data_IF_991013282524
#
_entry.id   IF_991013282524
#
_cell.length_a   1.000
_cell.length_b   1.000
_cell.length_c   1.000
_cell.angle_alpha   90.00
_cell.angle_beta   90.00
_cell.angle_gamma   90.00
#
_symmetry.space_group_name_H-M   'P 1'
#
loop_
_entity.id
_entity.type
_entity.pdbx_description
1 polymer ?
#
# COMPACT_ATOMS: atom_id res chain seq x y z
N UNK A 1 -9.32 27.25 30.98
CA UNK A 1 -7.93 26.14 29.96
C UNK A 1 -8.54 24.98 29.32
N UNK A 2 -9.33 24.03 29.88
CA UNK A 2 -9.19 22.79 29.48
C UNK A 2 -10.25 22.81 28.47
N UNK A 3 -11.54 23.94 28.64
CA UNK A 3 -12.43 24.17 27.48
C UNK A 3 -11.89 24.77 26.32
N UNK A 4 -10.63 25.68 26.14
CA UNK A 4 -10.46 25.75 25.30
C UNK A 4 -9.18 25.03 24.20
N UNK A 5 -8.77 23.89 25.37
CA UNK A 5 -7.87 22.74 24.58
C UNK A 5 -8.82 21.94 23.96
N UNK A 6 -9.98 22.06 24.82
CA UNK A 6 -11.09 20.74 24.07
C UNK A 6 -11.49 21.38 22.61
N UNK A 7 -12.21 22.65 22.44
CA UNK A 7 -12.97 23.34 21.64
C UNK A 7 -11.21 23.20 19.90
N UNK A 8 -10.47 23.64 20.54
CA UNK A 8 -9.05 23.44 20.17
C UNK A 8 -8.94 22.09 19.17
N UNK A 9 -9.19 21.05 20.20
CA UNK A 9 -8.79 19.47 19.17
C UNK A 9 -10.07 19.63 18.79
N UNK A 10 -11.76 19.76 19.28
CA UNK A 10 -12.61 19.23 18.27
C UNK A 10 -12.61 20.30 16.68
N UNK A 11 -11.77 21.50 16.97
CA UNK A 11 -12.28 22.37 16.05
C UNK A 11 -10.50 21.47 14.32
N UNK A 12 -9.91 21.07 15.04
CA UNK A 12 -8.72 20.41 14.72
C UNK A 12 -9.76 19.03 13.92
N UNK A 13 -9.69 18.15 14.73
CA UNK A 13 -10.55 16.96 14.22
C UNK A 13 -11.80 17.40 13.04
N UNK A 14 -12.96 18.02 13.37
CA UNK A 14 -13.73 18.56 12.34
C UNK A 14 -13.22 18.88 10.79
N UNK A 15 -12.15 19.60 11.10
CA UNK A 15 -11.34 19.95 9.79
C UNK A 15 -10.64 18.70 9.41
N UNK A 16 -10.11 17.79 10.14
CA UNK A 16 -9.03 16.82 9.69
C UNK A 16 -9.84 15.48 8.77
N UNK A 17 -11.45 15.30 9.55
CA UNK A 17 -12.46 15.06 8.61
C UNK A 17 -12.98 15.38 7.61
N UNK A 18 -13.31 16.63 7.14
CA UNK A 18 -13.17 17.04 6.14
C UNK A 18 -12.68 16.74 5.15
N UNK A 19 -11.22 17.21 5.32
CA UNK A 19 -10.08 17.10 4.32
C UNK A 19 -9.99 14.98 4.16
N UNK A 20 -10.11 14.32 5.05
CA UNK A 20 -10.22 12.91 4.57
C UNK A 20 -11.44 12.87 4.06
N UNK A 21 -12.44 12.93 4.26
CA UNK A 21 -13.86 12.75 3.25
C UNK A 21 -13.66 13.54 1.91
N UNK A 22 -13.11 14.23 1.70
CA UNK A 22 -12.69 15.01 0.28
C UNK A 22 -12.26 14.05 -0.32
N UNK A 23 -10.88 13.62 0.23
CA UNK A 23 -9.75 12.73 -0.48
C UNK A 23 -10.69 11.35 -0.63
N UNK A 24 -11.99 10.66 0.11
CA UNK A 24 -12.19 9.48 -0.27
C UNK A 24 -13.42 9.72 -0.93
N UNK A 25 -13.83 10.90 -1.49
CA UNK A 25 -15.09 10.92 -2.31
C UNK A 25 -15.12 10.69 -3.47
N UNK A 26 -16.00 9.56 -3.86
CA UNK A 26 -16.08 9.07 -5.33
C UNK A 26 -16.80 10.21 -6.37
N UNK A 27 -17.35 11.34 -5.80
CA UNK A 27 -17.73 12.45 -6.88
C UNK A 27 -16.86 13.45 -6.62
N UNK A 28 -15.96 13.62 -6.34
CA UNK A 28 -14.45 14.68 -6.14
C UNK A 28 -13.94 13.96 -7.15
N UNK A 29 -13.75 12.41 -7.05
CA UNK A 29 -12.76 11.97 -7.80
C UNK A 29 -13.35 12.29 -9.08
N UNK A 30 -14.64 11.67 -9.30
CA UNK A 30 -15.01 11.63 -11.20
C UNK A 30 -14.84 12.90 -11.37
N UNK A 31 -15.13 14.15 -10.63
CA UNK A 31 -15.14 15.71 -10.96
C UNK A 31 -13.17 15.44 -11.84
N UNK A 32 -13.09 15.90 -10.92
CA UNK A 32 -11.21 15.54 -11.10
C UNK A 32 -10.99 15.58 -12.22
N UNK A 33 -10.99 13.88 -12.30
CA UNK A 33 -11.06 13.29 -13.88
C UNK A 33 -11.78 14.17 -14.91
N UNK A 34 -12.80 14.56 -14.97
CA UNK A 34 -13.30 15.41 -15.76
C UNK A 34 -13.13 16.63 -16.30
N UNK A 35 -12.74 17.15 -15.11
CA UNK A 35 -12.05 18.40 -15.09
C UNK A 35 -10.42 18.33 -15.65
N UNK A 36 -9.59 17.23 -15.59
CA UNK A 36 -7.93 16.92 -15.80
C UNK A 36 -7.94 16.54 -17.05
N UNK A 37 -9.45 16.02 -18.03
CA UNK A 37 -9.76 15.67 -19.47
C UNK A 37 -9.71 16.75 -20.05
N UNK A 38 -10.66 17.84 -19.55
CA UNK A 38 -10.96 18.85 -20.70
C UNK A 38 -9.94 19.92 -20.30
N UNK A 39 -9.46 20.23 -19.02
CA UNK A 39 -8.43 20.77 -19.48
C UNK A 39 -7.11 20.25 -20.13
N UNK A 40 -6.79 19.00 -20.42
CA UNK A 40 -5.86 18.27 -21.16
C UNK A 40 -6.55 18.60 -22.52
N UNK A 41 -7.89 19.02 -22.85
CA UNK A 41 -8.07 18.98 -24.20
C UNK A 41 -8.44 20.49 -24.60
N UNK A 42 -8.28 21.14 -23.95
CA UNK A 42 -8.24 22.66 -23.91
C UNK A 42 -6.64 23.10 -24.36
N UNK A 43 -6.08 22.48 -23.80
CA UNK A 43 -4.55 23.17 -23.71
C UNK A 43 -3.97 22.14 -25.01
N UNK A 44 -4.69 21.05 -25.67
CA UNK A 44 -4.40 20.16 -26.84
C UNK A 44 -2.87 19.24 -26.29
N UNK A 45 -3.02 19.26 -24.91
CA UNK A 45 -2.16 18.42 -24.33
C UNK A 45 -2.08 16.91 -25.05
N UNK A 46 -1.03 16.07 -25.56
CA UNK A 46 -1.72 14.77 -25.97
C UNK A 46 -2.00 13.63 -24.57
N UNK A 47 -2.14 12.51 -24.79
CA UNK A 47 -2.53 11.75 -23.32
C UNK A 47 -1.03 11.13 -23.08
N UNK A 48 -0.36 12.05 -21.95
CA UNK A 48 1.15 11.73 -21.68
C UNK A 48 0.91 11.21 -20.40
N UNK A 49 1.57 9.88 -20.39
CA UNK A 49 1.90 8.82 -19.07
C UNK A 49 3.55 9.51 -18.59
N UNK A 50 3.52 9.85 -17.42
CA UNK A 50 5.14 10.15 -16.42
C UNK A 50 5.19 8.47 -16.05
N UNK A 51 6.16 8.36 -15.99
CA UNK A 51 6.67 7.10 -15.01
C UNK A 51 7.58 6.96 -14.16
N UNK A 52 7.82 7.11 -12.74
CA UNK A 52 9.18 7.28 -12.27
C UNK A 52 9.66 6.04 -12.26
N UNK A 53 11.01 6.09 -12.23
CA UNK A 53 11.41 5.00 -12.39
C UNK A 53 12.54 5.23 -11.86
N UNK A 54 13.38 4.63 -10.73
CA UNK A 54 14.48 4.36 -9.90
C UNK A 54 15.26 3.09 -9.95
N UNK A 55 16.35 3.00 -10.17
CA UNK A 55 16.93 2.48 -10.54
C UNK A 55 17.16 1.30 -9.59
N UNK A 56 17.66 1.18 -8.51
CA UNK A 56 17.76 0.09 -6.93
C UNK A 56 16.35 -0.24 -6.09
N UNK A 57 15.52 0.79 -6.93
CA UNK A 57 14.00 0.16 -6.51
C UNK A 57 13.49 -1.13 -7.17
N UNK A 58 13.33 -2.78 -5.89
CA UNK A 58 13.12 -3.82 -6.54
C UNK A 58 11.50 -3.76 -7.16
N UNK A 59 10.50 -3.04 -6.95
CA UNK A 59 9.58 -2.38 -7.75
C UNK A 59 9.32 -2.16 -8.98
N UNK A 60 10.16 -0.98 -9.32
CA UNK A 60 10.72 -0.48 -10.48
C UNK A 60 11.15 -1.62 -11.36
N UNK A 61 12.20 -2.32 -10.98
CA UNK A 61 12.67 -3.49 -11.43
C UNK A 61 11.44 -4.68 -12.25
N UNK A 62 10.51 -4.97 -11.15
CA UNK A 62 9.10 -5.47 -11.89
C UNK A 62 8.57 -4.75 -12.83
N UNK A 63 8.12 -3.55 -12.29
CA UNK A 63 6.90 -2.92 -13.03
C UNK A 63 8.25 -2.40 -14.82
N UNK A 64 8.95 -2.73 -14.95
CA UNK A 64 9.99 -2.44 -16.17
C UNK A 64 9.02 -3.21 -16.97
N UNK A 65 9.11 -4.48 -17.10
CA UNK A 65 8.89 -5.75 -17.40
C UNK A 65 7.49 -5.60 -18.69
N UNK A 66 6.64 -4.79 -17.82
CA UNK A 66 5.15 -4.63 -18.49
C UNK A 66 5.29 -3.64 -19.48
N UNK A 67 6.47 -2.79 -19.14
CA UNK A 67 6.06 -1.04 -20.19
C UNK A 67 5.83 -1.21 -21.44
N UNK A 68 6.83 -2.04 -22.04
CA UNK A 68 5.98 -2.49 -24.12
C UNK A 68 5.25 -2.76 -23.94
N UNK A 69 4.24 -3.50 -23.18
CA UNK A 69 3.67 -4.47 -23.67
C UNK A 69 2.03 -3.20 -23.50
N UNK A 70 2.39 -2.91 -22.25
CA UNK A 70 1.28 -1.53 -21.68
C UNK A 70 1.13 -0.52 -22.95
N UNK A 71 2.47 -0.17 -23.04
CA UNK A 71 2.69 0.93 -24.63
C UNK A 71 2.20 0.65 -26.04
N UNK A 72 2.34 -0.99 -26.16
CA UNK A 72 1.73 -1.16 -26.98
C UNK A 72 0.05 -1.32 -27.33
N UNK A 73 -0.32 -1.65 -26.00
CA UNK A 73 -1.90 -1.67 -26.01
C UNK A 73 -2.58 -0.17 -26.00
N UNK A 74 -2.01 0.62 -26.27
CA UNK A 74 -2.35 2.00 -25.70
C UNK A 74 -2.33 2.85 -26.61
N UNK A 75 -3.12 3.90 -27.41
CA UNK A 75 -2.76 5.17 -27.90
C UNK A 75 -1.88 6.54 -26.65
N UNK A 76 -0.82 6.37 -26.19
CA UNK A 76 -0.72 7.48 -25.25
C UNK A 76 0.66 7.95 -25.96
N UNK A 77 1.05 8.83 -25.17
CA UNK A 77 2.78 9.37 -25.08
C UNK A 77 3.39 8.83 -23.80
N UNK A 78 4.36 7.79 -23.65
CA UNK A 78 4.79 7.65 -22.39
C UNK A 78 6.50 8.42 -22.55
N UNK A 79 6.29 8.42 -21.68
CA UNK A 79 7.71 9.78 -20.88
C UNK A 79 7.78 8.91 -19.20
N UNK A 80 9.15 8.03 -19.27
CA UNK A 80 9.88 7.75 -18.02
C UNK A 80 10.74 8.80 -17.53
N UNK A 81 10.82 8.91 -15.96
CA UNK A 81 11.57 9.75 -15.57
C UNK A 81 12.09 9.31 -14.64
N UNK A 82 13.69 9.45 -14.86
CA UNK A 82 14.69 8.37 -13.69
C UNK A 82 14.89 9.91 -12.39
N UNK A 83 14.18 9.02 -11.49
CA UNK A 83 14.14 9.18 -10.00
C UNK A 83 15.27 8.57 -8.97
N UNK A 84 15.33 9.69 -8.06
CA UNK A 84 16.77 9.27 -6.87
C UNK A 84 15.45 8.75 -5.94
N UNK A 85 16.38 9.04 -4.58
CA UNK A 85 15.97 8.48 -3.41
C UNK A 85 14.47 9.56 -2.96
N UNK A 86 13.85 8.73 -1.98
CA UNK A 86 12.57 8.99 -1.51
C UNK A 86 12.38 10.25 -1.13
N UNK A 87 11.27 11.08 -0.60
CA UNK A 87 11.20 12.03 -0.03
C UNK A 87 11.25 11.36 1.41
N UNK A 88 11.92 12.34 2.24
CA UNK A 88 12.45 11.56 3.73
C UNK A 88 11.71 11.60 4.71
N UNK A 89 10.60 12.75 4.54
CA UNK A 89 9.89 12.90 5.44
C UNK A 89 8.41 12.05 4.63
N UNK A 90 8.47 11.20 3.85
CA UNK A 90 7.50 10.02 3.72
C UNK A 90 7.76 8.65 3.86
N UNK A 91 9.05 8.33 4.31
CA UNK A 91 9.49 6.90 4.44
C UNK A 91 9.54 6.75 5.88
N UNK A 92 8.79 5.99 6.94
CA UNK A 92 9.10 5.96 8.08
C UNK A 92 9.74 4.57 8.30
N UNK A 93 10.58 4.36 9.21
CA UNK A 93 11.51 3.25 9.54
C UNK A 93 12.10 2.53 7.98
N UNK A 94 12.94 3.48 7.25
CA UNK A 94 13.50 2.94 5.84
C UNK A 94 14.14 1.55 5.76
N UNK A 95 14.86 1.32 6.88
CA UNK A 95 15.36 0.10 6.98
C UNK A 95 14.71 -1.07 6.63
N UNK A 96 13.61 -1.22 7.94
CA UNK A 96 12.43 -2.27 7.60
C UNK A 96 11.93 -1.78 6.25
N UNK A 97 11.60 -1.20 5.53
CA UNK A 97 11.04 -0.93 4.67
C UNK A 97 11.65 -1.41 3.25
N UNK A 98 13.46 -1.28 3.37
CA UNK A 98 13.87 -1.64 2.07
C UNK A 98 14.10 -2.98 1.93
N UNK A 99 14.16 -3.79 3.46
CA UNK A 99 14.14 -5.08 3.19
C UNK A 99 12.92 -6.16 3.13
N UNK A 100 11.73 -5.04 3.19
CA UNK A 100 10.83 -6.12 3.00
C UNK A 100 10.78 -5.69 1.89
N UNK A 101 10.81 -4.69 0.55
CA UNK A 101 10.27 -4.37 -0.30
C UNK A 101 11.17 -5.46 -1.28
N UNK A 102 12.37 -5.46 -0.85
CA UNK A 102 13.38 -6.57 -2.06
C UNK A 102 12.70 -7.99 -1.71
N UNK A 103 12.44 -8.60 -0.59
CA UNK A 103 11.49 -9.93 -0.39
C UNK A 103 10.26 -10.33 -0.60
N UNK A 104 9.49 -8.43 -0.93
CA UNK A 104 8.03 -8.78 -1.54
C UNK A 104 8.25 -9.27 -2.62
N UNK A 105 9.36 -8.42 -3.31
CA UNK A 105 9.39 -8.88 -5.17
C UNK A 105 9.87 -9.74 -5.55
N UNK A 106 11.20 -10.37 -4.23
CA UNK A 106 11.17 -11.55 -4.64
C UNK A 106 9.96 -12.90 -4.77
N UNK A 107 9.07 -12.56 -3.98
CA UNK A 107 8.15 -13.47 -3.56
C UNK A 107 7.14 -13.44 -4.61
N UNK A 108 6.74 -11.80 -5.39
CA UNK A 108 5.65 -12.09 -5.96
C UNK A 108 6.03 -11.95 -7.69
N UNK A 109 7.31 -11.82 -7.31
CA UNK A 109 8.25 -11.69 -9.54
C UNK A 109 7.37 -13.35 -10.00
N UNK A 110 7.62 -14.13 -9.28
CA UNK A 110 7.40 -15.58 -10.00
C UNK A 110 6.28 -15.76 -10.46
N UNK A 111 4.89 -15.19 -9.81
CA UNK A 111 3.15 -15.00 -9.80
C UNK A 111 3.14 -14.09 -11.61
N UNK A 112 3.94 -13.28 -11.90
CA UNK A 112 4.31 -12.13 -13.04
C UNK A 112 4.69 -12.56 -14.21
N UNK A 113 5.37 -14.12 -14.05
CA UNK A 113 6.23 -14.54 -15.05
C UNK A 113 7.88 -14.12 -15.11
N UNK A 114 8.04 -12.97 -13.46
CA UNK A 114 9.38 -12.18 -14.09
C UNK A 114 10.54 -13.11 -13.13
N UNK A 115 11.75 -13.23 -13.60
CA UNK A 115 12.31 -13.97 -13.00
C UNK A 115 13.15 -12.43 -12.07
N UNK A 116 13.40 -13.12 -10.85
CA UNK A 116 13.95 -11.80 -9.54
C UNK A 116 14.99 -12.66 -8.57
N UNK A 117 16.12 -12.55 -8.49
CA UNK A 117 16.99 -13.62 -7.99
C UNK A 117 17.78 -12.76 -6.64
N UNK A 118 17.77 -11.55 -6.92
CA UNK A 118 18.80 -10.72 -5.94
C UNK A 118 18.26 -10.89 -4.95
N UNK A 119 19.13 -11.17 -3.60
CA UNK A 119 19.30 -11.16 -2.25
C UNK A 119 19.70 -10.23 -1.58
N UNK A 120 20.03 -9.12 -1.90
CA UNK A 120 20.63 -7.71 -1.63
C UNK A 120 20.87 -6.59 -2.71
N UNK A 121 20.44 -5.28 -1.96
CA UNK A 121 20.53 -4.06 -2.94
C UNK A 121 21.76 -4.00 -3.91
N UNK A 122 22.01 -3.48 -5.08
CA UNK A 122 22.73 -3.15 -5.58
C UNK A 122 23.82 -2.27 -4.76
N UNK A 123 24.98 -2.34 -5.10
CA UNK A 123 26.51 -1.18 -4.46
C UNK A 123 26.11 0.24 -5.31
N UNK A 124 26.29 1.01 -4.41
CA UNK A 124 26.48 2.50 -4.50
C UNK A 124 26.92 2.53 -5.99
N UNK A 125 28.13 2.05 -6.20
CA UNK A 125 28.87 1.85 -7.31
C UNK A 125 28.08 1.46 -8.48
N UNK A 126 27.54 0.54 -8.58
CA UNK A 126 26.57 -0.45 -9.83
C UNK A 126 25.24 0.48 -9.43
N UNK A 127 24.61 1.09 -8.69
CA UNK A 127 23.77 2.35 -8.65
C UNK A 127 24.02 3.43 -9.47
N UNK A 128 24.95 4.06 -9.30
CA UNK A 128 25.78 5.08 -9.97
C UNK A 128 26.22 5.07 -11.72
N UNK A 129 26.68 3.38 -12.07
CA UNK A 129 27.05 3.01 -13.25
C UNK A 129 25.76 3.39 -13.89
N UNK A 130 24.87 2.57 -13.41
CA UNK A 130 23.39 2.55 -14.27
C UNK A 130 22.72 3.92 -14.21
N UNK A 131 22.46 4.60 -13.12
CA UNK A 131 22.38 6.19 -13.51
C UNK A 131 22.65 6.87 -14.62
N UNK A 132 24.08 6.53 -14.85
CA UNK A 132 25.01 7.26 -15.93
C UNK A 132 24.52 6.69 -17.41
N UNK A 133 24.32 5.08 -17.33
CA UNK A 133 24.14 4.86 -18.41
C UNK A 133 22.72 4.91 -19.28
N UNK A 134 21.52 5.06 -17.71
CA UNK A 134 20.04 5.26 -17.74
C UNK A 134 19.86 7.09 -18.36
N UNK A 135 20.48 7.37 -18.03
CA UNK A 135 21.00 9.27 -18.06
C UNK A 135 21.43 9.64 -19.75
N UNK A 136 22.15 8.20 -20.29
CA UNK A 136 22.52 9.11 -21.71
C UNK A 136 21.57 8.24 -22.93
N UNK A 137 20.33 7.24 -22.40
CA UNK A 137 19.83 6.70 -23.39
C UNK A 137 18.55 7.50 -23.52
N UNK A 138 17.79 6.94 -24.69
CA UNK A 138 16.18 7.08 -25.29
C UNK A 138 15.62 5.96 -24.36
N UNK A 139 14.25 5.91 -24.20
CA UNK A 139 13.77 5.42 -23.29
C UNK A 139 13.47 4.02 -24.21
N UNK A 140 13.62 4.10 -25.53
CA UNK A 140 13.23 2.57 -26.00
C UNK A 140 14.23 2.03 -26.18
N UNK A 141 15.46 2.51 -25.89
CA UNK A 141 16.82 1.98 -25.73
C UNK A 141 17.05 1.15 -23.86
N UNK A 142 16.82 2.04 -23.34
CA UNK A 142 16.32 1.91 -21.78
C UNK A 142 15.71 0.47 -21.85
N UNK A 143 14.22 0.68 -21.99
CA UNK A 143 13.39 -0.55 -21.91
C UNK A 143 13.89 -2.38 -22.24
N UNK A 144 14.80 -2.41 -23.88
CA UNK A 144 15.59 -3.02 -24.23
C UNK A 144 16.64 -3.32 -22.99
N UNK A 145 17.39 -2.39 -22.87
CA UNK A 145 18.91 -2.75 -22.53
C UNK A 145 18.80 -3.25 -20.61
N UNK A 146 17.37 -2.78 -20.56
CA UNK A 146 16.71 -3.81 -18.80
C UNK A 146 15.81 -4.54 -19.14
N UNK A 147 15.53 -5.12 -20.14
CA UNK A 147 14.83 -6.55 -20.47
C UNK A 147 16.46 -7.70 -20.99
N UNK A 148 16.77 -6.53 -21.27
CA UNK A 148 18.44 -7.39 -21.83
C UNK A 148 19.58 -7.64 -21.14
N UNK A 149 19.01 -7.33 -19.56
CA UNK A 149 19.88 -8.17 -18.49
C UNK A 149 19.57 -7.27 -17.16
N UNK A 150 19.69 -8.31 -16.26
CA UNK A 150 19.44 -8.31 -14.64
C UNK A 150 20.88 -7.39 -14.14
N UNK A 151 21.54 -6.93 -15.21
CA UNK A 151 23.06 -6.48 -14.87
C UNK A 151 23.29 -6.18 -13.56
N UNK A 152 22.54 -4.70 -13.12
CA UNK A 152 22.65 -4.16 -12.25
C UNK A 152 22.39 -5.11 -10.43
N UNK A 153 21.00 -5.89 -10.94
CA UNK A 153 20.81 -6.72 -9.97
C UNK A 153 20.94 -7.89 -9.39
N UNK A 154 21.88 -8.55 -10.32
CA UNK A 154 23.07 -9.95 -11.00
C UNK A 154 23.62 -9.21 -10.16
N UNK A 155 24.60 -8.20 -10.55
CA UNK A 155 25.77 -7.66 -10.17
C UNK A 155 27.29 -8.13 -10.94
N UNK A 156 26.59 -8.10 -12.48
CA UNK A 156 27.26 -8.13 -13.71
C UNK A 156 27.84 -6.84 -13.73
N UNK A 157 29.33 -6.58 -12.88
CA UNK A 157 30.23 -5.69 -13.17
C UNK A 157 30.32 -5.43 -15.12
N UNK A 158 30.55 -5.87 -15.61
CA UNK A 158 30.94 -6.76 -16.78
C UNK A 158 30.39 -6.15 -17.74
N UNK A 159 29.11 -5.94 -17.56
CA UNK A 159 28.17 -6.17 -18.37
C UNK A 159 27.74 -4.87 -18.22
N UNK A 160 27.91 -3.68 -17.26
CA UNK A 160 27.57 -2.71 -16.87
C UNK A 160 28.78 -1.39 -17.53
N UNK A 161 30.15 -2.29 -17.09
CA UNK A 161 31.32 -1.41 -18.04
C UNK A 161 31.18 -1.60 -19.41
N UNK A 162 31.05 -2.45 -19.82
CA UNK A 162 30.25 -2.67 -21.55
C UNK A 162 29.47 -1.39 -21.96
N UNK A 163 28.41 -1.35 -20.98
CA UNK A 163 27.40 -0.36 -21.84
C UNK A 163 27.74 0.95 -21.37
N UNK A 164 28.43 1.31 -20.06
CA UNK A 164 28.89 2.66 -20.21
C UNK A 164 29.98 3.11 -21.56
N UNK A 165 30.71 2.37 -21.85
CA UNK A 165 31.49 2.73 -22.59
C UNK A 165 30.84 3.31 -24.46
N UNK A 166 29.38 2.70 -24.33
CA UNK A 166 28.39 2.88 -25.78
C UNK A 166 27.69 3.67 -25.12
N UNK A 167 26.99 3.54 -23.82
CA UNK A 167 26.38 4.87 -23.11
C UNK A 167 26.54 5.58 -21.96
N UNK A 168 26.94 6.56 -21.72
CA UNK A 168 27.39 7.19 -20.50
C UNK A 168 27.05 8.63 -20.76
N UNK A 169 27.11 9.44 -19.44
CA UNK A 169 27.03 10.78 -19.38
C UNK A 169 27.92 10.82 -17.99
N UNK A 170 28.63 12.31 -17.68
CA UNK A 170 29.13 12.21 -16.01
C UNK A 170 28.31 11.98 -14.88
N UNK A 171 28.38 12.13 -13.81
CA UNK A 171 28.06 11.46 -12.89
C UNK A 171 27.17 12.92 -12.58
N UNK A 172 27.92 13.91 -12.40
CA UNK A 172 27.40 15.31 -12.37
C UNK A 172 25.91 15.59 -13.29
N UNK A 173 25.79 15.15 -14.55
CA UNK A 173 25.00 14.93 -15.57
C UNK A 173 24.08 13.71 -14.97
N UNK A 174 24.39 12.79 -14.42
CA UNK A 174 23.55 11.77 -14.41
C UNK A 174 22.82 12.52 -12.92
N UNK A 175 23.44 12.94 -11.93
CA UNK A 175 22.78 13.39 -10.88
C UNK A 175 21.62 14.76 -11.13
N UNK A 176 22.35 15.65 -12.05
CA UNK A 176 21.10 16.65 -12.35
C UNK A 176 20.11 15.85 -12.74
N UNK A 177 20.26 15.19 -14.02
CA UNK A 177 18.41 14.53 -14.04
C UNK A 177 17.76 14.10 -13.08
N UNK A 178 18.57 13.36 -12.03
CA UNK A 178 17.93 12.57 -11.02
C UNK A 178 17.07 13.90 -10.01
N UNK A 179 18.01 14.48 -9.80
CA UNK A 179 17.43 16.18 -9.11
C UNK A 179 15.81 16.78 -9.84
N UNK A 180 16.32 16.58 -11.41
CA UNK A 180 15.12 17.45 -12.08
C UNK A 180 14.32 15.74 -12.04
N UNK A 181 14.10 15.38 -11.81
CA UNK A 181 13.27 14.22 -12.01
C UNK A 181 12.71 13.80 -10.96
N UNK A 182 13.53 13.94 -9.53
CA UNK A 182 12.79 14.38 -8.28
C UNK A 182 12.00 15.64 -8.15
N UNK A 183 12.30 16.85 -8.69
CA UNK A 183 11.48 17.54 -8.86
C UNK A 183 10.13 17.69 -9.59
N UNK A 184 10.08 16.92 -10.73
CA UNK A 184 8.95 16.86 -11.41
C UNK A 184 7.78 15.54 -10.57
N UNK A 185 8.74 14.52 -9.97
CA UNK A 185 7.98 13.90 -9.14
C UNK A 185 7.08 14.25 -7.66
N UNK A 186 7.73 15.02 -7.17
CA UNK A 186 7.66 15.77 -6.40
C UNK A 186 6.54 17.33 -6.51
N UNK A 187 6.64 17.48 -7.46
CA UNK A 187 5.20 18.45 -7.90
C UNK A 187 4.15 17.79 -8.28
N UNK A 188 4.04 16.39 -8.76
CA UNK A 188 2.88 15.54 -8.76
C UNK A 188 2.54 15.23 -7.47
N UNK A 189 2.89 15.61 -6.34
CA UNK A 189 2.28 15.04 -5.03
C UNK A 189 2.87 14.06 -4.45
N UNK A 190 3.99 13.19 -5.91
CA UNK A 190 4.27 12.04 -5.08
C UNK A 190 5.94 12.36 -4.13
N UNK A 191 6.03 10.41 -3.86
CA UNK A 191 7.14 10.22 -2.94
C UNK A 191 7.93 9.00 -3.29
N UNK A 192 7.27 8.14 -4.39
CA UNK A 192 8.14 6.76 -4.39
C UNK A 192 8.57 6.63 -5.59
N UNK A 193 9.45 5.73 -6.22
CA UNK A 193 9.91 4.96 -7.58
C UNK A 193 8.90 4.21 -7.70
N UNK A 194 9.12 3.56 -8.85
CA UNK A 194 7.90 2.43 -9.42
C UNK A 194 6.67 3.13 -9.44
N UNK A 195 5.99 4.63 -9.58
CA UNK A 195 4.75 5.29 -10.01
C UNK A 195 4.50 5.47 -11.41
N UNK A 196 3.42 5.81 -11.85
CA UNK A 196 2.59 6.04 -12.82
C UNK A 196 1.81 7.64 -12.32
N UNK A 197 1.99 8.43 -13.32
CA UNK A 197 1.28 9.54 -13.37
C UNK A 197 0.35 9.86 -14.41
N UNK A 198 -0.99 10.03 -14.89
CA UNK A 198 -1.74 10.88 -15.70
C UNK A 198 -3.19 11.41 -15.09
N UNK A 199 -3.08 12.71 -15.77
CA UNK A 199 -3.81 13.55 -15.16
C UNK A 199 -4.34 13.47 -14.25
N UNK A 200 -3.33 13.89 -12.80
CA UNK A 200 -3.88 14.29 -12.02
C UNK A 200 -4.09 12.77 -10.76
N UNK A 201 -3.79 11.81 -11.63
CA UNK A 201 -3.74 10.62 -10.44
C UNK A 201 -2.53 10.13 -10.85
N UNK A 202 -2.36 8.95 -9.31
CA UNK A 202 -0.95 8.03 -9.11
C UNK A 202 -1.74 6.83 -9.36
N UNK A 203 -0.24 5.97 -9.82
CA UNK A 203 -0.25 4.48 -9.85
C UNK A 203 0.66 3.85 -9.19
N UNK A 204 0.79 3.31 -8.17
CA UNK A 204 2.25 2.50 -8.12
C UNK A 204 2.34 1.20 -8.54
N UNK A 205 3.04 1.18 -9.33
CA UNK A 205 3.71 -0.04 -9.38
C UNK A 205 2.85 -1.23 -10.45
N UNK A 206 2.74 -2.40 -9.97
CA UNK A 206 2.05 -3.29 -11.16
C UNK A 206 0.84 -2.84 -10.23
N UNK A 207 0.78 -2.89 -9.07
CA UNK A 207 -0.30 -2.92 -8.25
C UNK A 207 -1.44 -2.21 -8.80
N UNK A 208 -1.03 -0.73 -9.27
CA UNK A 208 -1.92 -0.03 -9.60
C UNK A 208 -1.85 0.02 -11.23
N UNK A 209 -1.55 -0.09 -11.91
CA UNK A 209 -1.26 -0.46 -12.95
C UNK A 209 -2.46 -0.32 -13.99
N UNK A 210 -3.35 -1.81 -13.49
CA UNK A 210 -4.49 -2.09 -13.80
C UNK A 210 -5.98 -0.89 -13.70
N UNK A 211 -5.75 0.18 -12.87
CA UNK A 211 -6.48 0.97 -12.71
C UNK A 211 -6.27 2.25 -13.25
N UNK A 212 -4.85 2.55 -13.86
CA UNK A 212 -4.56 3.71 -14.95
C UNK A 212 -5.27 2.56 -16.48
N UNK A 213 -4.74 1.66 -16.70
CA UNK A 213 -5.33 0.84 -17.91
C UNK A 213 -7.23 0.62 -17.94
N UNK A 214 -7.62 0.56 -17.11
CA UNK A 214 -8.76 1.20 -16.81
C UNK A 214 -9.42 1.77 -17.34
N UNK A 215 -8.45 3.33 -17.01
CA UNK A 215 -8.95 4.91 -17.18
C UNK A 215 -8.63 4.84 -18.54
N UNK A 216 -7.61 4.56 -19.21
CA UNK A 216 -7.17 4.75 -20.56
C UNK A 216 -8.55 4.36 -21.41
N UNK A 217 -9.08 2.71 -21.15
CA UNK A 217 -10.01 2.03 -22.18
C UNK A 217 -11.24 2.51 -21.76
N UNK A 218 -11.23 3.24 -20.55
CA UNK A 218 -12.85 4.37 -20.67
C UNK A 218 -12.62 5.60 -21.26
N UNK A 219 -11.38 6.22 -21.49
CA UNK A 219 -10.92 6.95 -22.58
C UNK A 219 -10.87 6.40 -23.81
N UNK A 220 -11.23 5.01 -24.44
CA UNK A 220 -11.33 4.63 -25.59
C UNK A 220 -9.61 4.87 -26.26
N UNK A 221 -8.96 4.68 -25.75
CA UNK A 221 -7.14 4.88 -26.03
C UNK A 221 -6.94 2.93 -25.97
N UNK A 222 -7.36 2.19 -25.87
CA UNK A 222 -7.07 0.96 -26.29
C UNK A 222 -7.29 0.88 -27.61
N UNK A 223 -6.37 -0.03 -27.96
CA UNK A 223 -6.23 -0.46 -29.46
C UNK A 223 -6.91 -2.01 -29.83
N UNK A 224 -7.11 -2.44 -28.35
CA UNK A 224 -7.82 -3.62 -28.94
C UNK A 224 -9.22 -3.30 -28.56
N UNK A 225 -10.62 -4.25 -28.79
CA UNK A 225 -11.67 -3.85 -28.52
C UNK A 225 -11.92 -3.92 -27.03
N UNK A 226 -11.36 -4.71 -26.13
CA UNK A 226 -11.80 -5.68 -25.15
C UNK A 226 -10.50 -4.78 -23.77
N UNK A 227 -10.28 -4.91 -22.82
CA UNK A 227 -9.93 -4.39 -21.88
C UNK A 227 -9.60 -5.40 -20.85
N UNK A 228 -8.21 -6.05 -21.04
CA UNK A 228 -7.21 -6.88 -20.55
C UNK A 228 -6.22 -6.25 -19.60
N UNK A 229 -5.78 -6.08 -18.70
CA UNK A 229 -4.98 -5.94 -17.77
C UNK A 229 -3.56 -6.49 -18.23
N UNK A 230 -2.56 -5.60 -18.15
CA UNK A 230 -1.18 -5.76 -19.33
C UNK A 230 -0.15 -6.95 -18.26
N UNK A 231 -0.67 -6.26 -16.98
CA UNK A 231 -0.46 -7.11 -15.46
C UNK A 231 -1.35 -7.74 -14.99
N UNK A 232 -1.33 -9.02 -14.56
CA UNK A 232 -1.85 -9.77 -13.56
C UNK A 232 -0.98 -11.06 -13.47
N UNK A 233 -1.22 -11.32 -11.59
CA UNK A 233 -0.90 -12.43 -11.17
C UNK A 233 -1.19 -14.14 -11.62
N UNK A 234 -0.75 -14.44 -11.68
CA UNK A 234 -0.70 -16.09 -12.05
C UNK A 234 -1.48 -16.70 -10.83
N UNK A 235 -2.57 -16.54 -10.37
CA UNK A 235 -2.92 -16.92 -9.29
C UNK A 235 -3.60 -19.15 -9.09
N UNK A 236 -2.94 -19.55 -8.21
CA UNK A 236 -3.03 -20.91 -8.37
C UNK A 236 -4.28 -21.61 -7.19
N UNK A 237 -4.12 -20.95 -5.83
CA UNK A 237 -4.86 -21.15 -5.26
C UNK A 237 -6.28 -20.84 -5.77
N UNK A 238 -7.19 -22.17 -4.76
CA UNK A 238 -8.63 -21.99 -4.86
C UNK A 238 -9.28 -21.70 -4.24
N UNK A 239 -10.67 -21.02 -4.15
CA UNK A 239 -11.07 -19.53 -3.61
C UNK A 239 -11.29 -19.74 -2.48
N UNK A 240 -11.58 -21.72 -1.96
CA UNK A 240 -11.80 -22.24 -0.84
C UNK A 240 -10.68 -23.60 -0.61
N UNK A 241 -10.62 -23.83 0.71
CA UNK A 241 -9.90 -24.63 0.67
C UNK A 241 -10.68 -25.51 2.16
N UNK A 242 -10.71 -27.32 2.14
CA UNK A 242 -11.22 -27.69 3.82
C UNK A 242 -10.00 -28.81 3.38
N UNK A 243 -8.57 -27.94 4.59
CA UNK A 243 -8.16 -30.00 4.96
C UNK A 243 -8.10 -29.93 6.31
N UNK A 244 -7.30 -30.87 7.23
CA UNK A 244 -7.16 -31.52 8.13
C UNK A 244 -6.15 -30.30 8.56
N UNK A 245 -5.78 -29.73 8.00
CA UNK A 245 -4.66 -28.97 8.67
C UNK A 245 -4.84 -27.73 8.83
N UNK A 246 -4.51 -27.30 10.22
CA UNK A 246 -4.93 -25.50 10.43
C UNK A 246 -3.60 -24.48 10.37
N UNK A 247 -4.14 -23.39 9.97
CA UNK A 247 -3.15 -22.68 10.33
C UNK A 247 -3.40 -21.50 10.95
N UNK A 248 -2.20 -20.57 11.72
CA UNK A 248 -2.79 -19.05 12.57
C UNK A 248 -2.17 -18.26 11.37
N UNK A 249 -3.43 -17.50 11.18
CA UNK A 249 -3.01 -16.25 10.45
C UNK A 249 -3.23 -15.45 11.67
N UNK A 250 -2.46 -14.51 11.97
CA UNK A 250 -1.96 -13.73 12.72
C UNK A 250 -2.17 -12.22 12.13
N UNK A 251 -3.61 -11.36 12.41
CA UNK A 251 -3.43 -9.70 11.44
C UNK A 251 -3.19 -8.69 12.67
N UNK A 252 -2.36 -7.85 11.93
CA UNK A 252 -2.01 -7.00 12.46
C UNK A 252 -3.08 -5.12 11.96
N UNK A 253 -4.07 -5.04 12.49
CA UNK A 253 -4.62 -3.68 11.99
C UNK A 253 -4.10 -2.79 12.84
N UNK A 254 -4.88 -1.33 12.28
CA UNK A 254 -4.92 0.17 12.97
C UNK A 254 -5.56 0.73 12.66
N UNK A 255 -6.72 1.37 13.54
CA UNK A 255 -7.67 2.25 13.90
C UNK A 255 -8.03 2.81 12.79
N UNK A 256 -6.74 3.55 12.27
CA UNK A 256 -6.79 4.81 11.80
C UNK A 256 -6.06 4.73 10.04
N UNK A 257 -5.62 3.16 9.79
CA UNK A 257 -5.16 2.91 8.84
C UNK A 257 -6.56 2.84 7.51
N UNK A 258 -6.26 3.66 6.67
CA UNK A 258 -7.80 3.27 5.37
C UNK A 258 -7.00 1.79 4.88
N UNK A 259 -5.96 1.05 4.57
CA UNK A 259 -5.98 0.17 4.13
C UNK A 259 -6.07 -0.72 4.85
N UNK A 260 -6.31 -0.88 6.58
CA UNK A 260 -6.92 -1.61 7.38
C UNK A 260 -8.12 -2.12 7.08
N UNK A 261 -9.14 -0.98 7.15
CA UNK A 261 -10.65 -0.91 6.81
C UNK A 261 -11.06 -1.34 5.95
N UNK A 262 -9.93 -1.06 4.13
CA UNK A 262 -10.37 -2.10 3.32
C UNK A 262 -10.11 -3.21 3.07
N UNK A 263 -9.69 -4.19 4.30
CA UNK A 263 -8.70 -5.72 4.44
C UNK A 263 -10.34 -6.11 4.77
N UNK A 264 -10.89 -5.49 6.16
CA UNK A 264 -11.63 -6.25 6.60
C UNK A 264 -12.51 -7.15 6.64
N UNK A 265 -13.51 -6.93 5.38
CA UNK A 265 -14.29 -7.51 4.73
C UNK A 265 -13.35 -8.64 4.20
N UNK A 266 -12.14 -8.91 3.30
CA UNK A 266 -11.17 -10.22 2.68
C UNK A 266 -10.95 -10.48 4.10
N UNK A 267 -10.19 -10.32 4.64
CA UNK A 267 -10.13 -10.85 6.20
C UNK A 267 -10.97 -11.92 6.62
N UNK A 268 -12.17 -11.75 6.56
CA UNK A 268 -13.30 -12.42 7.32
C UNK A 268 -13.49 -13.46 6.11
N UNK A 269 -13.54 -13.21 4.91
CA UNK A 269 -13.70 -13.93 3.89
C UNK A 269 -12.66 -15.13 4.05
N UNK A 270 -11.26 -14.46 4.26
CA UNK A 270 -9.87 -15.96 4.50
C UNK A 270 -10.83 -16.72 5.92
N UNK A 271 -10.97 -15.58 6.76
CA UNK A 271 -11.43 -16.98 8.06
C UNK A 271 -12.74 -18.19 7.20
N UNK A 272 -13.52 -17.75 6.39
CA UNK A 272 -14.98 -18.34 6.26
C UNK A 272 -14.28 -19.44 4.78
N UNK A 273 -13.44 -19.13 4.27
CA UNK A 273 -13.11 -20.27 3.43
C UNK A 273 -12.08 -20.75 3.56
N UNK A 274 -10.92 -20.93 4.65
CA UNK A 274 -9.64 -21.15 4.44
C UNK A 274 -9.51 -21.90 5.72
N UNK A 275 -9.16 -23.21 6.44
CA UNK A 275 -8.89 -23.35 7.49
C UNK A 275 -7.60 -22.74 8.74
N UNK A 276 -7.90 -21.09 8.77
CA UNK A 276 -7.43 -20.39 9.60
C UNK A 276 -7.73 -20.61 11.10
N UNK A 277 -7.04 -20.34 11.81
CA UNK A 277 -7.12 -19.53 12.81
C UNK A 277 -6.92 -18.24 13.05
N UNK A 278 -8.03 -17.63 13.25
CA UNK A 278 -7.55 -15.84 13.07
C UNK A 278 -7.24 -15.02 14.60
N UNK A 279 -6.06 -15.05 14.16
CA UNK A 279 -5.16 -13.81 15.72
C UNK A 279 -5.38 -12.16 15.37
N UNK A 280 -6.30 -11.86 16.21
CA UNK A 280 -5.78 -10.16 15.57
C UNK A 280 -5.11 -9.65 16.70
N UNK A 281 -4.31 -8.86 16.48
CA UNK A 281 -2.85 -8.05 16.97
C UNK A 281 -2.69 -6.22 16.73
N UNK A 282 -3.88 -6.11 17.10
CA UNK A 282 -3.54 -4.39 17.00
C UNK A 282 -2.45 -3.28 17.24
N UNK A 283 -2.34 -2.88 16.32
CA UNK A 283 -1.44 -1.89 16.87
C UNK A 283 -1.12 -0.54 16.59
N UNK A 284 -0.50 0.51 17.15
CA UNK A 284 -0.95 1.89 17.55
C UNK A 284 -0.93 2.48 16.01
N UNK A 285 -1.70 3.50 15.66
CA UNK A 285 -1.63 4.45 14.68
C UNK A 285 -0.44 5.14 14.38
N UNK A 286 -0.02 5.41 13.28
CA UNK A 286 1.82 6.15 13.22
C UNK A 286 1.46 7.60 13.37
N UNK A 287 0.56 8.25 13.62
CA UNK A 287 0.15 9.36 13.62
C UNK A 287 0.14 9.87 15.39
N UNK A 288 -0.40 8.50 15.92
CA UNK A 288 0.17 8.17 17.71
C UNK A 288 1.11 7.86 17.84
N UNK A 289 2.20 7.36 17.57
CA UNK A 289 3.83 6.84 17.21
C UNK A 289 4.92 7.93 17.00
N UNK A 290 4.51 9.16 17.08
CA UNK A 290 5.24 10.61 16.90
C UNK A 290 5.47 10.53 15.28
N UNK A 291 4.91 9.89 14.19
CA UNK A 291 5.00 9.90 12.98
C UNK A 291 4.13 11.09 12.43
N UNK A 292 4.95 12.26 11.45
CA UNK A 292 4.58 13.14 11.20
C UNK A 292 4.05 12.47 9.06
N UNK A 293 2.68 12.69 8.62
CA UNK A 293 2.31 12.32 7.35
C UNK A 293 2.23 13.28 6.52
N UNK A 294 3.06 14.11 6.17
CA UNK A 294 2.64 15.18 4.58
C UNK A 294 1.05 15.27 3.98
N UNK A 295 0.23 16.29 3.92
CA UNK A 295 -0.70 16.51 3.32
C UNK A 295 -0.96 15.25 1.93
N UNK A 296 -0.01 15.52 1.13
CA UNK A 296 0.17 15.18 -0.20
C UNK A 296 0.10 13.61 -0.01
N UNK A 297 0.67 13.31 0.98
CA UNK A 297 0.96 11.28 1.64
C UNK A 297 -0.02 11.05 2.13
N UNK A 298 -0.92 12.33 2.71
CA UNK A 298 -2.26 11.82 3.09
C UNK A 298 -3.55 11.00 1.91
N UNK A 299 -3.21 12.35 1.06
CA UNK A 299 -4.52 12.68 -0.21
C UNK A 299 -4.21 11.30 -0.79
N UNK A 300 -2.87 10.78 -1.37
CA UNK A 300 -2.71 9.75 -1.93
C UNK A 300 -2.87 8.69 -1.32
N UNK A 301 -2.55 8.36 -0.08
CA UNK A 301 -3.02 6.85 0.79
C UNK A 301 -4.83 6.72 0.96
N UNK A 302 -5.36 8.13 1.45
CA UNK A 302 -7.15 8.14 1.20
C UNK A 302 -7.86 7.71 0.03
N UNK A 303 -7.15 8.62 -0.59
CA UNK A 303 -7.68 8.11 -2.04
C UNK A 303 -7.41 6.89 -2.85
N UNK A 304 -6.55 6.18 -3.17
CA UNK A 304 -5.84 5.11 -3.34
C UNK A 304 -6.69 4.13 -2.91
N UNK A 305 -6.58 4.19 -1.27
CA UNK A 305 -7.43 3.20 -0.61
C UNK A 305 -8.73 3.21 -0.87
N UNK A 306 -9.57 4.51 -1.14
CA UNK A 306 -11.13 4.36 -1.52
C UNK A 306 -11.10 3.97 -2.78
N UNK A 307 -10.14 4.05 -3.60
CA UNK A 307 -10.00 3.28 -5.13
C UNK A 307 -10.06 1.78 -4.68
N UNK A 308 -9.48 1.22 -3.85
CA UNK A 308 -9.34 -0.35 -3.47
C UNK A 308 -10.72 -0.88 -3.00
N UNK A 309 -10.90 -0.31 -2.03
CA UNK A 309 -12.45 -0.23 -0.99
C UNK A 309 -13.60 -0.32 -2.56
N UNK A 310 -13.74 0.57 -3.22
CA UNK A 310 -14.87 0.27 -4.61
C UNK A 310 -15.00 -1.27 -5.19
N UNK A 311 -13.36 -1.38 -5.16
CA UNK A 311 -12.48 -2.64 -6.37
C UNK A 311 -13.18 -3.90 -5.42
N UNK A 312 -12.88 -3.57 -4.27
CA UNK A 312 -13.60 -4.75 -3.22
C UNK A 312 -14.58 -4.86 -2.67
N UNK A 313 -15.70 -4.23 -3.11
CA UNK A 313 -17.07 -3.60 -2.48
C UNK A 313 -17.44 -3.50 -1.10
N UNK A 314 -16.12 -2.94 -0.31
CA UNK A 314 -15.98 -2.43 1.22
C UNK A 314 -15.40 -0.71 0.92
N UNK A 315 -16.03 -0.16 0.07
CA UNK A 315 -16.12 1.49 -0.16
C UNK A 315 -16.12 2.15 1.36
N UNK A 316 -15.18 2.97 1.26
CA UNK A 316 -14.98 4.13 2.55
C UNK A 316 -15.90 4.87 1.95
N UNK A 317 -16.98 5.18 2.53
CA UNK A 317 -17.82 6.52 2.53
C UNK A 317 -17.87 7.71 3.31
N UNK A 318 -18.23 7.67 4.35
CA UNK A 318 -17.85 8.93 5.09
C UNK A 318 -17.04 8.63 6.72
N UNK A 319 -16.47 9.66 6.64
CA UNK A 319 -15.19 9.35 7.34
C UNK A 319 -15.15 9.87 8.81
N UNK A 320 -15.17 9.32 9.84
CA UNK A 320 -14.76 10.30 11.23
C UNK A 320 -13.26 9.57 11.56
N UNK A 321 -12.23 10.43 11.90
CA UNK A 321 -11.03 9.79 11.97
C UNK A 321 -10.98 9.48 12.98
N UNK A 322 -10.38 8.01 13.65
CA UNK A 322 -10.22 7.36 14.90
C UNK A 322 -8.84 7.71 15.21
N UNK A 323 -8.28 8.70 15.34
CA UNK A 323 -6.90 8.86 16.21
C UNK A 323 -7.42 9.67 17.92
N UNK A 324 -6.17 9.50 18.53
CA UNK A 324 -6.50 10.30 19.56
C UNK A 324 -7.54 9.83 21.22
N UNK A 325 -7.61 10.20 21.43
CA UNK A 325 -8.65 10.27 22.63
C UNK A 325 -9.82 8.96 22.23
N UNK A 326 -10.52 9.42 20.92
CA UNK A 326 -11.53 8.09 21.05
C UNK A 326 -11.04 6.83 20.68
N UNK A 327 -9.68 6.70 19.70
CA UNK A 327 -8.96 5.20 19.37
C UNK A 327 -8.00 4.90 20.71
N UNK A 328 -7.62 5.75 21.67
CA UNK A 328 -7.62 5.20 23.15
C UNK A 328 -8.24 4.45 23.63
N UNK A 329 -9.57 5.19 23.88
CA UNK A 329 -10.77 4.52 24.52
C UNK A 329 -11.02 3.14 24.42
N UNK A 330 -11.55 2.98 22.96
CA UNK A 330 -11.62 2.11 22.01
C UNK A 330 -10.51 0.64 22.03
N UNK A 331 -9.28 1.12 22.10
CA UNK A 331 -8.13 -0.07 22.34
C UNK A 331 -8.41 -0.05 23.57
N UNK A 332 -8.72 0.62 25.04
CA UNK A 332 -9.27 0.04 26.25
C UNK A 332 -9.79 -1.24 26.67
N UNK A 333 -10.90 -1.38 25.40
CA UNK A 333 -11.53 -2.34 25.84
C UNK A 333 -11.42 -3.93 24.87
N UNK A 334 -10.42 -3.61 24.08
CA UNK A 334 -9.60 -4.92 23.21
C UNK A 334 -9.14 -5.75 23.67
N UNK A 335 -8.71 -5.88 24.87
CA UNK A 335 -7.85 -6.55 25.05
C UNK A 335 -8.75 -8.05 25.87
N UNK A 336 -9.48 -6.92 26.77
CA UNK A 336 -10.84 -8.01 27.34
C UNK A 336 -12.16 -8.23 26.40
N UNK A 337 -12.37 -7.88 25.20
CA UNK A 337 -13.31 -8.57 24.25
C UNK A 337 -12.27 -9.28 23.18
N UNK A 338 -11.05 -9.70 22.98
CA UNK A 338 -9.98 -10.17 22.62
C UNK A 338 -9.96 -11.89 23.24
N UNK A 339 -9.94 -11.44 24.75
CA UNK A 339 -10.01 -12.86 25.71
C UNK A 339 -11.41 -13.30 25.87
N UNK A 340 -12.52 -12.61 25.20
CA UNK A 340 -13.89 -13.20 25.05
C UNK A 340 -14.11 -13.88 24.01
N UNK A 341 -12.95 -14.01 22.57
CA UNK A 341 -12.94 -14.55 21.54
C UNK A 341 -13.57 -13.44 20.63
N UNK A 342 -13.54 -11.96 21.22
CA UNK A 342 -14.37 -11.02 19.73
C UNK A 342 -13.81 -10.02 19.28
N UNK A 343 -12.18 -10.77 19.29
CA UNK A 343 -11.25 -8.82 18.90
C UNK A 343 -11.55 -8.40 17.74
N UNK A 344 -11.73 -9.35 16.48
CA UNK A 344 -11.73 -9.15 15.34
C UNK A 344 -12.85 -8.45 14.72
N UNK A 345 -14.45 -9.38 15.43
CA UNK A 345 -15.38 -8.39 15.06
C UNK A 345 -15.38 -6.42 15.69
N UNK A 346 -14.98 -6.67 16.84
CA UNK A 346 -14.57 -5.62 17.61
C UNK A 346 -13.81 -4.51 16.70
N UNK A 347 -12.33 -4.82 16.10
CA UNK A 347 -11.75 -4.35 15.33
C UNK A 347 -12.47 -3.63 13.88
N UNK A 348 -13.08 -4.69 13.20
CA UNK A 348 -13.67 -4.61 12.22
C UNK A 348 -15.12 -3.16 11.86
N UNK A 349 -15.80 -4.23 13.65
CA UNK A 349 -16.88 -3.21 13.75
C UNK A 349 -16.50 -1.11 13.64
N UNK A 350 -15.12 -0.92 14.87
CA UNK A 350 -14.97 0.15 15.02
C UNK A 350 -14.29 0.67 13.03
N UNK A 351 -13.72 0.25 12.75
CA UNK A 351 -13.21 0.77 11.09
C UNK A 351 -14.52 0.55 10.55
N UNK A 352 -15.56 0.09 10.77
CA UNK A 352 -16.58 0.21 10.04
C UNK A 352 -17.12 1.56 10.11
N UNK A 353 -17.54 1.85 11.19
CA UNK A 353 -18.12 2.82 12.31
C UNK A 353 -17.02 4.38 12.07
N UNK A 354 -15.78 3.76 11.71
CA UNK A 354 -14.80 4.82 11.63
C UNK A 354 -14.50 5.56 9.84
N UNK A 355 -14.86 4.47 9.08
CA UNK A 355 -14.58 5.01 7.77
C UNK A 355 -15.82 4.70 6.79
N UNK A 356 -17.20 4.28 7.05
CA UNK A 356 -18.08 4.02 6.32
C UNK A 356 -19.32 4.76 7.52
N UNK A 357 -19.42 5.05 8.21
CA UNK A 357 -20.77 5.08 9.25
C UNK A 357 -20.92 7.01 9.82
N UNK A 358 -19.22 7.34 9.57
CA UNK A 358 -18.88 8.98 10.29
C UNK A 358 -19.04 8.80 11.89
N UNK A 359 -18.93 7.27 12.75
CA UNK A 359 -19.17 7.31 14.15
C UNK A 359 -18.05 7.60 14.41
N UNK A 360 -18.06 8.63 16.37
CA UNK A 360 -16.73 8.81 16.75
C UNK A 360 -16.85 7.40 17.61
N UNK A 361 -16.14 6.57 17.45
CA UNK A 361 -15.32 5.17 18.40
C UNK A 361 -15.41 5.82 19.54
N UNK A 362 -15.17 6.79 20.33
CA UNK A 362 -15.14 7.15 21.56
C UNK A 362 -16.38 7.73 22.28
N UNK A 363 -17.57 7.46 21.54
CA UNK A 363 -18.83 7.49 21.81
C UNK A 363 -19.32 6.30 22.95
N UNK A 364 -19.18 6.44 24.37
CA UNK A 364 -19.79 5.51 25.73
C UNK A 364 -20.85 4.88 24.64
N UNK A 365 -21.89 5.52 24.89
CA UNK A 365 -23.46 5.05 23.62
C UNK A 365 -22.79 4.11 23.10
N UNK A 366 -22.10 4.46 21.55
CA UNK A 366 -21.92 3.56 20.59
C UNK A 366 -21.04 2.44 21.00
N UNK A 367 -20.10 2.62 22.36
CA UNK A 367 -19.55 1.40 22.59
C UNK A 367 -19.92 0.29 23.49
N UNK A 368 -21.25 0.86 23.97
CA UNK A 368 -22.17 -0.05 24.69
C UNK A 368 -22.50 -1.14 23.87
N UNK A 369 -23.56 -0.13 22.83
CA UNK A 369 -23.99 -0.87 21.98
C UNK A 369 -23.01 -1.98 20.74
N UNK A 370 -22.26 -1.19 20.75
CA UNK A 370 -21.53 -2.09 20.04
C UNK A 370 -20.73 -3.74 20.72
N UNK A 371 -20.59 -3.62 22.15
CA UNK A 371 -20.61 -4.67 23.20
C UNK A 371 -21.28 -5.48 23.11
N UNK A 372 -22.30 -5.01 23.23
CA UNK A 372 -23.98 -5.75 23.24
C UNK A 372 -23.93 -6.51 22.13
N UNK A 373 -23.65 -5.50 20.63
CA UNK A 373 -23.84 -6.16 19.57
C UNK A 373 -23.07 -7.53 19.24
N UNK A 374 -21.84 -7.69 20.10
CA UNK A 374 -21.12 -8.98 20.00
C UNK A 374 -21.85 -9.87 20.97
N UNK A 375 -22.95 -9.68 21.54
CA UNK A 375 -23.63 -10.35 22.64
C UNK A 375 -22.67 -10.72 23.89
N UNK A 376 -21.84 -9.97 24.24
CA UNK A 376 -21.22 -8.98 25.57
C UNK A 376 -21.99 -8.33 26.50
N UNK A 377 -21.57 -8.70 27.53
CA UNK A 377 -21.56 -8.10 28.74
C UNK A 377 -21.16 -6.78 28.93
N UNK A 378 -21.92 -5.35 28.88
CA UNK A 378 -21.48 -4.25 28.88
C UNK A 378 -20.86 -3.82 30.50
N UNK A 379 -21.61 -3.93 31.21
CA UNK A 379 -21.50 -4.23 32.46
C UNK A 379 -19.95 -4.98 33.04
N UNK A 380 -19.55 -5.98 32.53
CA UNK A 380 -18.28 -6.63 33.05
C UNK A 380 -17.63 -5.72 32.13
N UNK A 381 -17.36 -5.43 30.80
CA UNK A 381 -16.19 -4.68 29.30
C UNK A 381 -16.10 -3.72 30.04
N UNK A 382 -17.62 -2.73 30.91
CA UNK A 382 -16.85 -1.35 31.26
C UNK A 382 -16.09 -1.12 32.45
N UNK A 383 -15.34 -2.47 33.08
CA UNK A 383 -14.55 -2.21 34.41
C UNK A 383 -13.25 -1.88 33.88
N UNK A 384 -13.44 -2.31 32.38
CA UNK A 384 -11.97 -1.97 31.70
C UNK A 384 -11.29 -1.03 30.82
N UNK A 385 -12.78 -0.09 30.94
CA UNK A 385 -12.81 1.41 29.77
C UNK A 385 -11.73 2.03 30.42
N UNK A 386 -10.86 2.20 29.96
CA UNK A 386 -9.44 3.42 30.27
C UNK A 386 -8.67 2.91 30.91
N UNK A 387 -8.76 1.51 30.67
CA UNK A 387 -7.84 0.50 31.19
C UNK A 387 -6.56 1.56 30.82
N UNK A 388 -5.04 0.63 30.65
CA UNK A 388 -3.79 0.95 30.22
C UNK A 388 -3.02 -0.49 29.72
N UNK A 389 -3.48 -1.75 29.70
CA UNK A 389 -3.42 -2.89 29.34
C UNK A 389 -3.17 -2.60 28.00
N UNK A 390 -3.66 -2.23 27.16
CA UNK A 390 -3.65 -2.05 25.79
C UNK A 390 -2.62 -1.42 25.31
N UNK A 391 -1.93 -0.73 26.17
CA UNK A 391 -0.70 -0.32 25.55
C UNK A 391 0.50 -1.06 25.62
N UNK A 392 0.92 -2.03 26.07
CA UNK A 392 1.65 -2.60 26.69
C UNK A 392 1.33 -3.60 25.20
N UNK A 393 0.26 -4.20 25.12
CA UNK A 393 -0.26 -5.35 24.67
C UNK A 393 0.00 -4.65 22.91
N UNK A 394 -0.42 -3.13 22.31
CA UNK A 394 -0.16 -2.57 21.30
C UNK A 394 1.60 -2.65 20.57
N UNK A 395 2.28 -1.97 21.74
CA UNK A 395 3.14 -1.87 21.61
C UNK A 395 4.21 -3.45 21.06
N UNK A 396 3.90 -5.00 22.52
CA UNK A 396 4.42 -6.09 22.00
C UNK A 396 3.74 -6.34 20.26
N UNK A 397 2.79 -6.09 20.11
CA UNK A 397 2.63 -6.78 18.91
C UNK A 397 3.26 -6.16 17.55
N UNK A 398 3.49 -4.98 17.88
CA UNK A 398 4.35 -3.47 17.23
C UNK A 398 5.43 -4.45 16.72
N UNK A 399 6.19 -5.27 17.84
CA UNK A 399 7.48 -5.44 18.01
C UNK A 399 7.49 -7.04 17.06
N UNK A 400 6.28 -7.53 17.59
CA UNK A 400 5.93 -8.88 16.65
C UNK A 400 6.13 -8.41 15.06
N UNK A 401 5.04 -7.36 14.77
CA UNK A 401 5.42 -7.38 13.39
C UNK A 401 6.42 -6.98 12.90
N UNK A 402 7.21 -5.73 13.47
CA UNK A 402 8.48 -5.59 13.07
C UNK A 402 9.69 -6.92 12.60
N UNK A 403 9.05 -7.98 13.37
CA UNK A 403 10.14 -8.96 13.41
C UNK A 403 10.43 -9.49 12.48
N UNK A 404 9.11 -9.54 11.73
CA UNK A 404 8.85 -10.06 10.13
C UNK A 404 9.27 -9.36 9.25
N UNK A 405 9.83 -7.68 9.56
CA UNK A 405 10.17 -6.88 8.25
C UNK A 405 9.30 -6.15 8.10
N UNK A 406 7.74 -6.21 8.67
CA UNK A 406 6.43 -5.50 8.30
C UNK A 406 6.88 -4.50 8.97
N UNK A 407 6.85 -3.59 8.43
CA UNK A 407 6.63 -1.94 8.56
C UNK A 407 5.32 -1.20 8.90
N UNK A 408 4.73 -1.60 8.06
CA UNK A 408 3.08 -1.21 8.13
C UNK A 408 1.84 -1.53 8.39
N UNK A 409 0.95 -1.49 8.29
CA UNK A 409 -0.47 -2.11 8.59
C UNK A 409 -1.34 -1.82 7.05
N UNK A 410 -2.60 -2.71 6.81
CA UNK A 410 -2.20 -4.15 7.69
C UNK A 410 -1.05 -5.19 7.55
N UNK A 411 -0.99 -5.50 8.14
CA UNK A 411 0.35 -6.64 8.16
C UNK A 411 -0.50 -8.03 8.41
N UNK A 412 0.30 -9.40 7.83
CA UNK A 412 -0.03 -10.53 8.35
C UNK A 412 1.01 -11.51 8.60
N UNK A 413 0.87 -12.44 9.56
CA UNK A 413 1.68 -13.54 9.27
C UNK A 413 1.28 -14.93 9.90
N UNK A 414 1.64 -15.72 8.85
CA UNK A 414 0.76 -17.20 8.29
C UNK A 414 1.93 -17.70 9.44
N UNK A 415 1.21 -18.78 10.56
CA UNK A 415 2.13 -19.74 10.74
C UNK A 415 1.59 -20.81 10.34
N UNK A 416 2.34 -22.44 10.78
CA UNK A 416 1.79 -23.50 10.92
C UNK A 416 1.22 -23.89 12.48
N UNK A 417 0.01 -24.53 12.63
CA UNK A 417 -0.97 -24.96 14.00
C UNK A 417 0.07 -24.96 15.30
N UNK A 418 1.18 -25.44 15.13
CA UNK A 418 2.72 -25.34 16.54
C UNK A 418 3.22 -24.17 16.99
N UNK A 419 2.85 -23.13 15.56
CA UNK A 419 3.27 -21.59 16.00
C UNK A 419 4.88 -21.66 14.91
N UNK A 420 5.33 -22.51 14.59
CA UNK A 420 6.27 -22.65 13.56
C UNK A 420 6.43 -22.22 12.10
N UNK A 421 7.27 -22.04 10.85
CA UNK A 421 7.27 -21.90 9.71
C UNK A 421 6.43 -20.30 9.43
N UNK A 422 7.38 -19.23 10.09
CA UNK A 422 6.27 -17.65 9.94
C UNK A 422 6.76 -17.39 8.76
N UNK A 423 5.69 -16.77 7.72
CA UNK A 423 5.80 -15.75 6.40
C UNK A 423 4.99 -14.95 7.18
N UNK A 424 5.77 -14.00 6.31
CA UNK A 424 5.38 -12.45 6.67
C UNK A 424 4.59 -11.54 5.22
N UNK A 425 3.85 -10.96 4.96
CA UNK A 425 3.01 -9.90 4.33
C UNK A 425 2.80 -8.99 4.82
N UNK A 426 2.97 -7.72 4.56
CA UNK A 426 2.86 -6.11 4.21
C UNK A 426 1.65 -5.94 2.86
N UNK A 427 0.35 -5.36 3.67
CA UNK A 427 -0.50 -4.82 2.59
C UNK A 427 -1.69 -5.15 2.10
N UNK A 428 -2.80 -4.36 1.90
CA UNK A 428 -4.10 -5.76 1.67
C UNK A 428 -3.74 -6.20 0.42
N UNK A 429 -2.33 -5.65 -0.46
CA UNK A 429 -2.35 -5.76 -1.79
C UNK A 429 -1.65 -7.28 -1.93
N UNK A 430 -1.51 -7.98 -0.63
CA UNK A 430 -0.58 -9.18 -0.36
C UNK A 430 -1.71 -10.47 0.34
N UNK A 431 -2.52 -10.06 0.44
CA UNK A 431 -3.46 -10.95 0.87
C UNK A 431 -3.92 -12.75 0.06
N UNK A 432 -3.54 -12.12 -1.27
CA UNK A 432 -3.45 -13.42 -2.15
C UNK A 432 -2.36 -14.02 -1.92
N UNK A 433 -1.24 -13.82 -1.48
CA UNK A 433 0.36 -14.75 -1.39
C UNK A 433 -0.08 -15.38 -0.09
N UNK A 434 -0.97 -14.85 1.04
CA UNK A 434 -1.37 -15.90 2.30
C UNK A 434 -1.94 -17.22 1.40
N UNK A 435 -2.66 -16.74 0.55
CA UNK A 435 -3.51 -17.89 0.23
C UNK A 435 -2.92 -18.81 -0.88
N UNK A 436 -2.07 -18.33 -1.58
CA UNK A 436 -0.88 -19.09 -2.07
C UNK A 436 -0.18 -19.49 -1.21
N UNK A 437 0.58 -19.15 0.18
CA UNK A 437 1.12 -19.76 0.57
C UNK A 437 0.59 -20.82 1.70
N UNK A 438 -1.14 -20.92 1.81
CA UNK A 438 -1.60 -21.72 2.65
C UNK A 438 -1.85 -23.03 1.37
N UNK A 439 -2.01 -22.57 0.41
CA UNK A 439 -2.31 -23.83 -0.89
C UNK A 439 -0.95 -25.01 -1.31
N UNK A 440 0.22 -23.92 -1.01
CA UNK A 440 1.26 -24.51 -1.03
C UNK A 440 1.82 -25.06 0.06
N UNK A 441 1.29 -25.07 1.33
CA UNK A 441 1.91 -25.92 2.35
C UNK A 441 0.60 -27.18 2.51
N UNK A 442 -0.28 -26.45 1.92
CA UNK A 442 -1.79 -28.13 2.16
C UNK A 442 -1.48 -28.82 0.78
N UNK A 443 -0.75 -28.66 -0.02
CA UNK A 443 0.08 -29.66 -0.86
C UNK A 443 1.00 -30.13 -0.25
#
# INVERSE_FOLDING_TARGET
MVQKLHEQAHASAKVRNAVMNHFASYEVFKENRKKSEEARSSENRPHEILYFHKVDDPYSHLTIQFIDRFRSSYNIQFKPILVGEENPETVHEPSLYNIYCLEDVRRIAPYYDVSFSAHSYPSKDLTTKANRILSAVKMLILVRLVKSKCCMWSADEACLDALLKEYSVSENDAQQKIRDGNSIRDEKDYYFGSAFYYENELYWGVDRLHYLERRLSELKLGRANEFTPTCKPRLVAPSTLSFSKQFNLTYYPSLNSPYTFVSTKRVRQLQENYPINLITKPVLPMLMRMMTIPTFKAKYIISDAAREGRTHQHEIKKIYSPIGKPARKAYSLFPIIDEMGKGFEYIEALLIASFQDEINIGDDTYLEDLVSSLKLDWSEVKKHLNSKQWREDLNHNLQEMYAGNCWGVPSFKLTDDDGGNPFYVWGQDRMWLIQEEIAKRSS
#
